data_IF_251471346476
#
_entry.id   IF_251471346476
#
_cell.length_a   1.000
_cell.length_b   1.000
_cell.length_c   1.000
_cell.angle_alpha   90.00
_cell.angle_beta   90.00
_cell.angle_gamma   90.00
#
_symmetry.space_group_name_H-M   'P 1'
#
loop_
_entity.id
_entity.type
_entity.pdbx_description
1 polymer ?
#
# COMPACT_ATOMS: atom_id res chain seq x y z
N UNK A 1 1.13 -11.68 1.39
CA UNK A 1 1.15 -10.90 0.40
C UNK A 1 0.49 -11.35 -0.49
N UNK A 2 0.07 -12.09 -0.83
CA UNK A 2 -0.29 -13.25 -1.82
C UNK A 2 -1.68 -13.33 -1.87
N UNK A 3 -2.54 -12.96 -0.89
CA UNK A 3 -3.78 -12.71 -0.84
C UNK A 3 -4.44 -11.44 -0.79
N UNK A 4 -3.58 -10.46 -1.26
CA UNK A 4 -4.05 -9.14 -1.44
C UNK A 4 -4.02 -8.56 -2.75
N UNK A 5 -5.14 -8.31 -3.26
CA UNK A 5 -5.68 -8.10 -4.90
C UNK A 5 -5.33 -6.34 -5.04
N UNK A 6 -4.89 -5.54 -4.25
CA UNK A 6 -5.13 -4.27 -4.25
C UNK A 6 -3.94 -3.81 -3.56
N UNK A 7 -3.36 -2.54 -3.86
CA UNK A 7 -2.12 -2.00 -2.89
C UNK A 7 -2.43 -0.69 -3.56
N UNK A 8 -3.01 0.63 -2.09
CA UNK A 8 -2.81 1.34 -2.52
C UNK A 8 -1.99 2.30 -1.29
N UNK A 9 -0.77 2.63 -2.15
CA UNK A 9 0.16 3.20 -1.25
C UNK A 9 0.36 4.39 -1.54
N UNK A 10 0.60 5.78 -0.54
CA UNK A 10 0.65 7.07 -0.97
C UNK A 10 2.30 7.15 -1.05
N UNK A 11 2.61 8.02 -2.29
CA UNK A 11 3.77 8.04 -2.78
C UNK A 11 4.00 9.74 -2.71
N UNK A 12 4.87 9.86 -1.11
CA UNK A 12 4.90 11.14 -0.79
C UNK A 12 6.65 11.50 -1.63
N UNK A 13 7.17 10.39 -1.92
CA UNK A 13 8.38 10.22 -3.09
C UNK A 13 8.74 8.82 -3.45
N UNK A 14 8.63 8.55 -4.67
CA UNK A 14 9.08 7.11 -4.85
C UNK A 14 9.80 6.77 -4.21
N UNK A 15 11.11 7.54 -3.88
CA UNK A 15 12.09 6.95 -2.94
C UNK A 15 11.51 6.08 -2.19
N UNK A 16 10.74 6.46 -1.45
CA UNK A 16 9.89 5.77 -0.29
C UNK A 16 9.27 4.88 -0.37
N UNK A 17 8.56 4.62 -1.51
CA UNK A 17 7.72 3.54 -1.39
C UNK A 17 8.77 2.46 -2.22
N UNK A 18 10.11 2.73 -3.14
CA UNK A 18 10.53 1.36 -3.38
C UNK A 18 11.38 1.09 -2.18
N UNK A 19 11.53 1.74 -1.38
CA UNK A 19 12.67 1.71 0.37
C UNK A 19 11.60 0.71 0.79
N UNK A 20 10.51 1.00 0.69
CA UNK A 20 9.17 0.28 1.55
C UNK A 20 9.17 -1.49 1.08
N UNK A 21 9.09 -1.19 -0.69
CA UNK A 21 8.93 -2.70 -1.02
C UNK A 21 10.01 -3.59 -0.91
N UNK A 22 11.33 -2.95 -0.82
CA UNK A 22 12.30 -3.59 -0.59
C UNK A 22 12.98 -3.84 0.71
N UNK A 23 12.58 -2.93 1.68
CA UNK A 23 12.36 -3.77 3.03
C UNK A 23 11.38 -4.61 3.69
N UNK A 24 9.97 -4.83 2.64
CA UNK A 24 9.02 -6.30 2.95
C UNK A 24 10.06 -7.48 2.22
N UNK A 25 10.93 -6.92 1.43
CA UNK A 25 11.08 -8.22 0.51
C UNK A 25 12.37 -8.53 1.55
N UNK A 26 13.22 -7.96 2.71
CA UNK A 26 14.49 -8.08 3.25
C UNK A 26 13.98 -9.45 4.69
N UNK A 27 14.62 -10.28 4.67
CA UNK A 27 15.22 -11.22 5.36
C UNK A 27 15.65 -10.30 7.02
N UNK A 28 16.61 -9.58 6.88
CA UNK A 28 17.60 -8.76 7.93
C UNK A 28 16.68 -7.93 8.17
N UNK A 29 15.59 -7.22 7.44
CA UNK A 29 15.14 -5.82 7.94
C UNK A 29 13.74 -6.14 8.83
N UNK A 30 12.98 -7.52 8.09
CA UNK A 30 11.59 -8.02 8.94
C UNK A 30 12.27 -8.56 10.33
N UNK A 31 13.24 -9.63 10.43
CA UNK A 31 14.01 -9.92 11.89
C UNK A 31 13.94 -9.20 12.63
N UNK A 32 15.25 -7.85 12.26
CA UNK A 32 15.86 -7.31 13.20
C UNK A 32 14.80 -6.02 13.58
N UNK A 33 13.79 -5.20 12.67
CA UNK A 33 13.07 -4.20 12.84
C UNK A 33 12.11 -4.55 12.84
N UNK A 34 11.15 -5.97 12.40
CA UNK A 34 9.47 -6.14 12.58
C UNK A 34 9.47 -7.03 13.36
N UNK A 35 10.48 -7.41 14.06
CA UNK A 35 10.46 -8.76 15.16
C UNK A 35 9.95 -9.83 14.54
N UNK A 36 9.76 -10.30 12.48
CA UNK A 36 9.14 -11.35 12.82
C UNK A 36 10.03 -12.44 12.57
N UNK A 37 9.51 -13.65 11.93
CA UNK A 37 10.13 -14.66 11.87
C UNK A 37 10.94 -15.08 10.17
N UNK A 38 10.99 -14.13 9.37
CA UNK A 38 11.40 -13.65 8.15
C UNK A 38 10.56 -12.37 6.99
N UNK A 39 11.00 -12.35 5.98
CA UNK A 39 10.28 -11.30 5.29
C UNK A 39 8.65 -11.68 5.10
N UNK A 40 8.02 -10.24 4.83
CA UNK A 40 6.75 -10.55 3.77
C UNK A 40 6.84 -10.56 2.70
N UNK A 41 7.74 -10.78 1.86
CA UNK A 41 7.91 -10.88 0.56
C UNK A 41 7.79 -9.45 -0.50
N UNK A 42 7.79 -9.43 -1.74
CA UNK A 42 7.75 -8.61 -2.75
C UNK A 42 6.62 -8.02 -3.08
N UNK A 43 6.08 -7.05 -2.71
CA UNK A 43 4.96 -6.44 -3.21
C UNK A 43 4.52 -6.60 -4.96
N UNK A 44 3.80 -6.90 -5.33
CA UNK A 44 3.50 -7.00 -7.11
C UNK A 44 3.25 -5.86 -7.60
N UNK A 45 4.36 -5.03 -8.61
CA UNK A 45 4.12 -3.79 -9.13
C UNK A 45 2.89 -3.87 -9.68
N UNK A 46 2.49 -4.97 -10.52
CA UNK A 46 1.31 -5.60 -11.12
C UNK A 46 -0.40 -5.01 -10.56
N UNK A 47 -0.39 -4.60 -8.95
CA UNK A 47 -1.27 -4.73 -8.12
C UNK A 47 -0.66 -3.08 -7.43
N UNK A 48 0.05 -2.77 -7.60
CA UNK A 48 0.22 -0.88 -6.96
C UNK A 48 0.40 0.02 -7.72
N UNK A 49 -0.97 0.93 -6.70
CA UNK A 49 -1.28 2.05 -7.92
C UNK A 49 -1.74 2.02 -9.27
N UNK A 50 -2.20 1.16 -9.82
CA UNK A 50 -2.51 1.10 -10.72
C UNK A 50 -3.51 2.29 -12.00
N UNK A 51 -4.53 2.77 -10.97
CA UNK A 51 -5.11 3.98 -11.57
C UNK A 51 -4.22 5.78 -11.22
N UNK A 52 -2.69 5.06 -10.77
CA UNK A 52 -2.16 6.43 -10.36
C UNK A 52 -2.05 7.02 -9.03
N UNK A 53 -1.21 7.29 -8.41
CA UNK A 53 -0.24 7.52 -7.33
C UNK A 53 -0.36 9.15 -6.92
N UNK A 54 0.12 9.65 -6.21
CA UNK A 54 0.26 10.96 -5.73
C UNK A 54 1.32 11.74 -6.71
N UNK A 55 2.16 10.86 -7.28
CA UNK A 55 3.17 11.57 -8.09
C UNK A 55 2.53 12.34 -8.91
N UNK A 56 1.18 11.17 -9.49
CA UNK A 56 0.43 11.70 -10.91
C UNK A 56 -0.03 12.56 -11.00
N UNK A 57 -1.04 12.29 -9.69
CA UNK A 57 -2.62 12.75 -9.54
C UNK A 57 -2.43 13.93 -8.48
N UNK A 58 -1.20 14.00 -7.58
CA UNK A 58 -1.17 15.40 -7.17
C UNK A 58 -1.57 14.82 -5.17
N UNK A 59 -1.04 15.21 -4.58
CA UNK A 59 -1.26 15.52 -3.02
C UNK A 59 -1.85 16.24 -1.81
N UNK A 60 -3.33 16.96 -2.16
CA UNK A 60 -3.77 17.65 -1.31
C UNK A 60 -3.97 17.05 0.00
N UNK A 61 -3.74 17.85 1.26
CA UNK A 61 -3.28 16.72 2.19
C UNK A 61 -4.46 16.32 2.93
N UNK A 62 -5.56 17.21 2.97
CA UNK A 62 -6.93 16.72 3.33
C UNK A 62 -7.62 15.20 2.52
N UNK A 63 -7.12 15.09 1.28
CA UNK A 63 -7.50 14.28 0.11
C UNK A 63 -7.30 13.12 0.07
N UNK A 64 -5.82 12.85 -0.07
CA UNK A 64 -5.16 11.76 -0.42
C UNK A 64 -5.50 10.19 0.17
N UNK A 65 -5.82 10.56 1.97
CA UNK A 65 -6.39 9.21 2.57
C UNK A 65 -7.66 8.78 1.72
N UNK A 66 -8.58 9.56 1.98
CA UNK A 66 -9.97 9.67 1.31
C UNK A 66 -9.87 8.94 -0.23
N UNK A 67 -8.79 9.54 -0.91
CA UNK A 67 -8.53 9.05 -2.73
C UNK A 67 -8.22 7.58 -2.26
N UNK A 68 -7.16 7.60 -1.64
CA UNK A 68 -6.59 5.42 -1.76
C UNK A 68 -8.14 4.84 -0.79
N UNK A 69 -8.76 5.24 0.22
CA UNK A 69 -9.57 4.21 0.15
C UNK A 69 -10.79 4.37 -0.98
N UNK A 70 -10.71 5.67 -1.75
CA UNK A 70 -12.50 5.23 -2.70
C UNK A 70 -11.50 4.23 -4.20
N UNK A 71 -10.02 4.67 -4.15
CA UNK A 71 -9.23 3.62 -5.33
C UNK A 71 -9.38 2.27 -4.77
N UNK A 72 -8.67 2.28 -3.60
CA UNK A 72 -9.22 0.19 -2.93
C UNK A 72 -10.45 -0.10 -3.16
N UNK A 73 -11.28 0.53 -2.38
CA UNK A 73 -12.98 0.36 -2.65
C UNK A 73 -13.44 -0.06 -4.42
N UNK A 74 -12.78 1.15 -5.35
CA UNK A 74 -13.38 0.75 -6.56
C UNK A 74 -12.66 -0.14 -7.26
N UNK A 75 -11.12 -0.45 -7.05
CA UNK A 75 -10.69 -1.29 -7.56
C UNK A 75 -11.17 -2.69 -7.39
N UNK A 76 -11.05 -3.05 -6.09
CA UNK A 76 -11.55 -4.19 -5.85
C UNK A 76 -13.09 -4.58 -6.37
N UNK A 77 -13.94 -3.77 -6.67
CA UNK A 77 -15.24 -3.88 -7.66
C UNK A 77 -14.48 -4.45 -8.85
N UNK A 78 -13.96 -3.68 -9.61
CA UNK A 78 -13.86 -3.83 -11.01
C UNK A 78 -12.48 -4.60 -11.35
N UNK A 79 -11.94 -5.01 -10.29
CA UNK A 79 -11.00 -6.55 -10.64
C UNK A 79 -11.47 -7.33 -9.95
N UNK A 80 -12.39 -7.26 -9.12
CA UNK A 80 -12.96 -8.60 -8.64
C UNK A 80 -12.33 -9.00 -7.71
N UNK A 81 -11.62 -8.09 -7.03
CA UNK A 81 -10.61 -8.51 -5.90
C UNK A 81 -11.67 -8.67 -4.71
N UNK A 82 -10.76 -9.43 -3.35
CA UNK A 82 -11.17 -9.63 -2.44
C UNK A 82 -11.24 -8.65 -1.16
N UNK A 83 -9.38 -8.50 -0.85
CA UNK A 83 -8.64 -7.95 -0.18
C UNK A 83 -7.97 -6.52 -0.93
N UNK A 84 -7.88 -5.54 0.15
CA UNK A 84 -6.87 -4.27 -0.85
C UNK A 84 -6.00 -3.51 0.77
N UNK A 85 -4.63 -3.38 0.64
CA UNK A 85 -3.84 -2.79 1.34
C UNK A 85 -3.69 -1.26 1.01
N UNK A 86 -4.24 -0.26 2.11
CA UNK A 86 -3.71 0.86 1.52
C UNK A 86 -2.55 1.77 3.17
N UNK A 87 -1.72 2.29 2.26
CA UNK A 87 -1.07 2.63 3.64
C UNK A 87 -0.37 4.23 3.03
N UNK A 88 -0.20 5.10 3.93
CA UNK A 88 0.51 6.36 3.95
C UNK A 88 1.42 6.81 4.87
N UNK A 89 2.22 7.62 4.53
CA UNK A 89 3.33 8.32 5.51
C UNK A 89 2.50 9.50 5.99
N UNK A 90 3.03 9.67 7.17
CA UNK A 90 2.65 11.26 7.47
C UNK A 90 4.54 11.93 8.12
N UNK A 91 4.41 13.50 7.88
CA UNK A 91 5.33 13.85 8.51
C UNK A 91 5.31 13.44 9.71
N UNK A 92 7.11 13.67 10.35
CA UNK A 92 7.41 13.11 11.72
C UNK A 92 7.94 11.59 12.12
N UNK A 93 7.65 11.06 10.78
CA UNK A 93 8.07 9.61 10.94
C UNK A 93 6.67 8.83 11.23
N UNK A 94 5.75 9.15 11.11
CA UNK A 94 3.89 8.30 11.30
C UNK A 94 3.86 7.47 10.16
N UNK A 95 3.11 6.50 10.05
CA UNK A 95 2.84 6.14 9.24
C UNK A 95 1.48 5.31 9.66
N UNK A 96 0.21 4.87 8.81
CA UNK A 96 -0.80 4.10 9.14
C UNK A 96 -0.93 3.40 7.65
N UNK A 97 -1.76 2.03 8.38
CA UNK A 97 -2.23 1.01 7.39
C UNK A 97 -3.14 0.66 7.73
N UNK A 98 -4.13 0.46 6.42
CA UNK A 98 -5.33 -0.44 6.36
C UNK A 98 -5.46 -1.59 5.46
N UNK A 99 -6.03 -2.51 6.05
CA UNK A 99 -6.89 -3.67 5.34
C UNK A 99 -8.45 -3.22 5.11
N UNK A 100 -8.31 -3.43 3.44
CA UNK A 100 -10.15 -3.62 3.82
C UNK A 100 -10.27 -4.74 2.80
N UNK A 101 -11.27 -4.73 3.38
CA UNK A 101 -12.29 -6.28 2.67
C UNK A 101 -13.80 -5.61 1.49
N UNK A 102 -13.88 -6.46 0.63
CA UNK A 102 -14.80 -6.21 -0.74
C UNK A 102 -16.20 -6.90 -0.06
N UNK A 103 -17.07 -5.41 0.40
CA UNK A 103 -18.41 -6.18 0.83
C UNK A 103 -18.95 -7.10 -0.11
N UNK A 104 -19.87 -8.36 0.59
CA UNK A 104 -20.88 -9.26 0.27
C UNK A 104 -19.69 -10.13 -0.97
N UNK A 105 -18.81 -10.03 -0.93
CA UNK A 105 -18.47 -11.16 -1.56
C UNK A 105 -18.21 -12.05 -1.21
#
# INVERSE_FOLDING_TARGET
>A
LKDIDVFEIHEAFAGQVLANIKAMDSDYFCTENMKRSGKFGRVPLEKLNLWGGSLSIGHPFGATGVRLAIHSAHRLKEEKGQYAVIAACAAGGHGVGMLVEAYGK
#
